data_IF_354929437193
#
_entry.id   IF_354929437193
#
_cell.length_a   1.000
_cell.length_b   1.000
_cell.length_c   1.000
_cell.angle_alpha   90.00
_cell.angle_beta   90.00
_cell.angle_gamma   90.00
#
_symmetry.space_group_name_H-M   'P 1'
#
loop_
_entity.id
_entity.type
_entity.pdbx_description
1 polymer ?
#
# COMPACT_ATOMS: atom_id res chain seq x y z
N UNK A 1 -7.92 19.37 -5.14
CA UNK A 1 -6.73 19.32 -6.40
C UNK A 1 -5.18 19.78 -5.82
N UNK A 2 -5.10 21.20 -5.07
CA UNK A 2 -3.86 21.20 -4.07
C UNK A 2 -3.37 20.00 -3.41
N UNK A 3 -4.18 19.23 -2.49
CA UNK A 3 -3.62 18.03 -2.16
C UNK A 3 -3.24 16.73 -2.99
N UNK A 4 -3.37 16.81 -4.19
CA UNK A 4 -3.43 15.80 -4.98
C UNK A 4 -2.44 16.31 -5.62
N UNK A 5 -1.92 17.36 -6.38
CA UNK A 5 -0.81 18.04 -6.51
C UNK A 5 0.82 17.93 -5.48
N UNK A 6 0.18 18.12 -4.89
CA UNK A 6 1.21 17.75 -3.26
C UNK A 6 1.28 16.52 -3.23
N UNK A 7 0.43 15.48 -3.00
CA UNK A 7 1.04 13.87 -3.14
C UNK A 7 2.10 13.79 -4.09
N UNK A 8 1.42 14.04 -5.18
CA UNK A 8 2.17 13.19 -6.41
C UNK A 8 3.65 14.05 -6.48
N UNK A 9 3.59 15.47 -5.72
CA UNK A 9 5.05 15.92 -5.84
C UNK A 9 5.91 15.15 -4.64
N UNK A 10 5.32 15.13 -3.92
CA UNK A 10 5.62 14.23 -2.43
C UNK A 10 6.88 12.54 -3.27
N UNK A 11 5.33 12.16 -3.68
CA UNK A 11 6.15 10.78 -4.37
C UNK A 11 6.99 10.94 -5.33
N UNK A 12 7.14 11.83 -6.13
CA UNK A 12 8.15 11.92 -7.42
C UNK A 12 9.61 12.52 -6.40
N UNK A 13 9.74 13.40 -5.40
CA UNK A 13 10.75 13.30 -4.88
C UNK A 13 11.34 12.22 -4.46
N UNK A 14 10.04 11.62 -3.28
CA UNK A 14 10.50 10.47 -2.64
C UNK A 14 11.02 9.28 -3.57
N UNK A 15 10.21 8.76 -4.67
CA UNK A 15 10.41 7.89 -6.05
C UNK A 15 12.26 8.15 -5.95
N UNK A 16 12.74 9.40 -6.32
CA UNK A 16 13.96 9.85 -6.85
C UNK A 16 14.91 9.52 -5.64
N UNK A 17 14.05 10.00 -4.40
CA UNK A 17 15.73 9.46 -3.35
C UNK A 17 15.53 7.83 -3.14
N UNK A 18 14.68 6.85 -3.25
CA UNK A 18 14.87 5.78 -3.57
C UNK A 18 15.76 5.25 -4.73
N UNK A 19 15.10 5.99 -6.09
CA UNK A 19 15.91 5.42 -7.36
C UNK A 19 17.47 5.73 -7.01
N UNK A 20 18.01 6.67 -6.68
CA UNK A 20 19.13 7.17 -5.94
C UNK A 20 20.12 6.57 -4.83
N UNK A 21 19.25 6.20 -4.20
CA UNK A 21 19.65 5.39 -2.73
C UNK A 21 19.95 4.05 -3.17
N UNK A 22 18.88 3.43 -3.65
CA UNK A 22 19.07 1.88 -3.62
C UNK A 22 19.78 1.19 -5.07
N UNK A 23 20.02 2.83 -6.07
CA UNK A 23 20.46 2.25 -6.97
C UNK A 23 21.91 2.52 -7.12
N UNK A 24 22.56 3.34 -6.36
CA UNK A 24 23.85 3.61 -5.57
C UNK A 24 24.75 2.07 -4.77
N UNK A 25 23.45 1.14 -4.27
CA UNK A 25 23.64 0.41 -3.32
C UNK A 25 23.94 -1.64 -3.92
N UNK A 26 23.02 -1.24 -5.16
CA UNK A 26 23.06 -2.13 -6.05
C UNK A 26 22.07 -3.44 -5.69
N UNK A 27 21.35 -2.47 -4.93
CA UNK A 27 19.50 -3.47 -4.60
C UNK A 27 18.72 -3.38 -5.38
N UNK A 28 18.61 -3.81 -6.71
CA UNK A 28 17.33 -3.48 -8.05
C UNK A 28 15.83 -3.87 -7.35
N UNK A 29 16.32 -5.18 -6.51
CA UNK A 29 14.70 -6.17 -6.43
C UNK A 29 14.35 -5.07 -4.85
N UNK A 30 15.25 -4.46 -4.26
CA UNK A 30 14.75 -3.54 -3.26
C UNK A 30 13.77 -2.35 -3.62
N UNK A 31 14.76 -1.93 -4.77
CA UNK A 31 14.06 -0.24 -5.84
C UNK A 31 13.03 -0.90 -6.22
N UNK A 32 13.13 -2.16 -6.88
CA UNK A 32 11.69 -2.37 -7.31
C UNK A 32 10.31 -2.40 -6.77
N UNK A 33 10.42 -3.24 -5.54
CA UNK A 33 10.04 -3.24 -4.20
C UNK A 33 8.84 -1.90 -3.94
N UNK A 34 9.93 -1.19 -4.00
CA UNK A 34 9.70 0.13 -2.71
C UNK A 34 8.99 1.16 -3.46
N UNK A 35 9.31 1.17 -4.94
CA UNK A 35 8.60 1.98 -6.71
C UNK A 35 7.36 1.59 -6.22
N UNK A 36 7.26 0.41 -6.31
CA UNK A 36 5.97 -0.66 -6.49
C UNK A 36 5.23 -0.30 -5.81
N UNK A 37 5.17 -0.59 -4.40
CA UNK A 37 4.82 -0.09 -3.23
C UNK A 37 4.32 1.41 -3.33
N UNK A 38 5.26 2.46 -3.70
CA UNK A 38 4.92 3.72 -3.63
C UNK A 38 4.32 4.20 -4.39
N UNK A 39 3.91 3.68 -5.92
CA UNK A 39 3.31 3.90 -6.66
C UNK A 39 1.53 3.53 -6.30
N UNK A 40 1.43 1.79 -6.01
CA UNK A 40 0.59 1.46 -5.43
C UNK A 40 -0.48 2.13 -4.53
N UNK A 41 0.59 3.14 -3.46
CA UNK A 41 -0.04 3.81 -2.30
C UNK A 41 -0.76 5.21 -2.54
N UNK A 42 0.31 5.82 -3.67
CA UNK A 42 0.09 7.16 -4.44
C UNK A 42 -1.20 7.00 -5.28
N UNK A 43 -1.76 5.95 -5.90
CA UNK A 43 -2.80 5.80 -7.26
C UNK A 43 -3.68 5.55 -5.66
N UNK A 44 -3.68 4.83 -4.82
CA UNK A 44 -4.57 4.34 -3.59
C UNK A 44 -5.06 6.09 -2.81
N UNK A 45 -3.96 6.85 -2.65
CA UNK A 45 -4.34 7.73 -1.84
C UNK A 45 -5.17 9.39 -2.51
N UNK A 46 -4.45 9.11 -4.25
CA UNK A 46 -5.32 10.20 -5.18
C UNK A 46 -6.67 9.85 -4.94
N UNK A 47 -6.67 8.27 -5.73
CA UNK A 47 -8.15 8.03 -5.83
C UNK A 47 -9.30 7.99 -4.78
N UNK A 48 -8.99 8.08 -3.28
CA UNK A 48 -9.71 8.14 -1.60
C UNK A 48 -9.81 10.17 -2.79
N UNK A 49 -8.48 10.86 -2.69
CA UNK A 49 -8.80 12.38 -2.76
C UNK A 49 -9.91 12.69 -3.72
N UNK A 50 -10.21 12.00 -5.14
CA UNK A 50 -10.87 12.16 -5.98
C UNK A 50 -12.13 11.64 -5.77
N UNK A 51 -12.49 11.39 -4.46
CA UNK A 51 -13.67 10.26 -3.97
C UNK A 51 -13.93 9.33 -5.29
N UNK A 52 -13.13 8.46 -5.88
CA UNK A 52 -13.44 7.32 -6.56
C UNK A 52 -13.80 6.03 -5.35
N UNK A 53 -14.58 5.36 -6.22
CA UNK A 53 -14.67 4.06 -5.57
C UNK A 53 -13.55 3.24 -5.39
N UNK A 54 -13.01 3.82 -4.15
CA UNK A 54 -11.72 2.78 -3.91
C UNK A 54 -11.81 1.75 -2.70
N UNK A 55 -11.44 0.40 -2.92
CA UNK A 55 -12.09 -1.12 -2.64
C UNK A 55 -10.98 -0.54 -1.19
N UNK A 56 -11.72 -0.91 0.21
CA UNK A 56 -10.96 -0.98 1.34
C UNK A 56 -10.07 -2.03 1.52
N UNK A 57 -8.55 -1.37 1.26
CA UNK A 57 -7.31 -2.66 0.71
C UNK A 57 -7.20 -3.80 2.11
N UNK A 58 -7.87 -3.12 3.68
CA UNK A 58 -8.38 -4.44 4.35
C UNK A 58 -9.08 -5.32 3.77
N UNK A 59 -10.42 -4.78 3.85
CA UNK A 59 -11.35 -6.23 3.24
C UNK A 59 -10.46 -7.01 2.37
N UNK A 60 -9.59 -6.95 1.31
CA UNK A 60 -8.63 -8.03 0.81
C UNK A 60 -7.75 -8.46 1.71
N UNK A 61 -7.21 -8.29 2.64
CA UNK A 61 -6.52 -8.61 3.46
C UNK A 61 -7.06 -9.61 4.03
N UNK A 62 -8.21 -8.87 5.04
CA UNK A 62 -9.05 -9.97 5.72
C UNK A 62 -9.49 -11.35 4.91
N UNK A 63 -9.83 -11.09 3.37
CA UNK A 63 -10.23 -12.03 2.54
C UNK A 63 -9.71 -13.01 2.46
N UNK A 64 -8.22 -12.60 1.86
CA UNK A 64 -6.63 -13.23 1.94
C UNK A 64 -6.37 -14.25 2.88
N UNK A 65 -6.32 -14.00 4.03
CA UNK A 65 -6.08 -14.37 5.60
C UNK A 65 -7.72 -15.42 5.96
N UNK A 66 -8.29 -15.04 6.01
CA UNK A 66 -10.36 -15.60 5.98
C UNK A 66 -9.60 -17.12 6.35
N UNK A 67 -8.98 -17.81 5.45
CA UNK A 67 -8.97 -19.19 6.37
C UNK A 67 -8.04 -19.54 7.40
N UNK A 68 -7.26 -18.70 7.80
CA UNK A 68 -6.01 -18.98 8.71
C UNK A 68 -6.57 -18.00 10.06
N UNK A 69 -7.52 -16.73 10.19
CA UNK A 69 -8.14 -16.35 10.89
C UNK A 69 -9.48 -16.97 11.55
N UNK A 70 -10.42 -17.23 10.65
CA UNK A 70 -11.84 -17.50 10.71
C UNK A 70 -11.88 -18.88 11.96
N UNK A 71 -10.96 -19.97 11.49
CA UNK A 71 -11.22 -21.17 12.55
C UNK A 71 -10.76 -20.59 14.47
N UNK A 72 -9.84 -19.82 14.16
CA UNK A 72 -9.25 -19.72 15.41
C UNK A 72 -10.47 -18.10 16.16
N UNK A 73 -11.17 -17.73 15.60
CA UNK A 73 -12.50 -16.93 15.79
C UNK A 73 -13.70 -18.07 16.12
N UNK A 74 -13.53 -19.07 15.55
CA UNK A 74 -14.27 -20.20 16.08
C UNK A 74 -14.79 -20.59 17.24
N UNK A 75 -13.09 -21.02 17.77
CA UNK A 75 -12.59 -21.71 18.80
C UNK A 75 -13.16 -20.56 19.89
N UNK A 76 -12.70 -19.37 19.42
CA UNK A 76 -13.31 -17.96 20.63
C UNK A 76 -14.09 -18.04 21.06
N UNK A 77 -15.20 -18.18 20.19
CA UNK A 77 -16.99 -18.09 19.93
C UNK A 77 -17.52 -19.29 20.56
N UNK A 78 -17.50 -20.29 20.58
CA UNK A 78 -17.27 -21.48 21.33
C UNK A 78 -17.32 -21.30 22.50
N UNK A 79 -16.26 -20.75 22.90
CA UNK A 79 -15.83 -21.01 24.82
C UNK A 79 -16.93 -19.61 25.43
N UNK A 80 -17.69 -19.06 24.98
CA UNK A 80 -18.56 -17.85 25.32
C UNK A 80 -19.78 -18.57 25.49
#
# INVERSE_FOLDING_TARGET
MLIVIGISLLAAVAGTLIWIRNGKKGRKRERAWALLLLAIGTTYAIGVQLRLPMPNPVDGITYLFGPVYKPILGWIQEEL
#
